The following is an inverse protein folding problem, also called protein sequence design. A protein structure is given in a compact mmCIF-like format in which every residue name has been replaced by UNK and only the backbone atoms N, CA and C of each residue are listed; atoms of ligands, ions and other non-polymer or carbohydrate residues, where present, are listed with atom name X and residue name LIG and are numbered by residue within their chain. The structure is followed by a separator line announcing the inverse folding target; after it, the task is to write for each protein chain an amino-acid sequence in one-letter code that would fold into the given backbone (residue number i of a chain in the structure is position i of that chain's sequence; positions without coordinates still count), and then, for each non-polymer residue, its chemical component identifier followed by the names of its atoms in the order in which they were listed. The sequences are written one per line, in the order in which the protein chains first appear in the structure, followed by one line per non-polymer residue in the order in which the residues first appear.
data_IF_608921692798
#
_entry.id   IF_608921692798
#
_cell.length_a   1.000
_cell.length_b   1.000
_cell.length_c   1.000
_cell.angle_alpha   90.00
_cell.angle_beta   90.00
_cell.angle_gamma   90.00
#
_symmetry.space_group_name_H-M   'P 1'
#
loop_
_entity.id
_entity.type
_entity.pdbx_description
1 polymer ?
#
# COMPACT_ATOMS: atom_id res chain seq x y z
N UNK A 1 -8.98 7.13 6.67
CA UNK A 1 -9.35 5.98 7.99
C UNK A 1 -9.20 7.10 9.14
N UNK A 2 -9.96 7.56 9.79
CA UNK A 2 -10.06 8.55 10.64
C UNK A 2 -10.01 7.96 11.66
N UNK A 3 -9.53 8.22 13.19
CA UNK A 3 -9.03 7.56 14.12
C UNK A 3 -10.40 7.99 15.13
N UNK A 4 -11.60 7.77 15.63
CA UNK A 4 -12.37 8.08 16.70
C UNK A 4 -13.44 6.78 16.87
N UNK A 5 -12.23 5.89 17.84
CA UNK A 5 -13.46 4.92 18.57
C UNK A 5 -12.43 4.52 19.43
N UNK A 6 -12.54 4.55 20.33
CA UNK A 6 -11.63 3.88 21.56
C UNK A 6 -10.37 2.57 21.69
N UNK A 7 -9.13 3.58 21.97
CA UNK A 7 -8.00 3.75 21.85
C UNK A 7 -7.32 2.16 22.84
N UNK A 8 -8.17 1.04 23.11
CA UNK A 8 -7.73 0.38 24.06
C UNK A 8 -7.30 -1.10 22.90
N UNK A 9 -8.01 -1.97 21.80
CA UNK A 9 -8.19 -3.38 21.60
C UNK A 9 -7.15 -3.91 20.06
N UNK A 10 -7.18 -3.10 19.29
CA UNK A 10 -6.16 -3.46 18.39
C UNK A 10 -4.86 -3.38 18.32
N UNK A 11 -3.88 -3.12 18.76
CA UNK A 11 -2.90 -3.66 18.97
C UNK A 11 -2.73 -4.89 19.36
N UNK A 12 -4.01 -4.79 20.58
CA UNK A 12 -3.78 -6.48 21.51
C UNK A 12 -4.27 -7.32 20.33
N UNK A 13 -5.28 -7.10 20.34
CA UNK A 13 -5.68 -8.00 19.07
C UNK A 13 -4.58 -8.71 18.13
N UNK A 14 -3.78 -7.81 17.38
CA UNK A 14 -2.51 -7.99 16.39
C UNK A 14 -1.65 -8.78 17.06
N UNK A 15 -1.28 -7.96 18.24
CA UNK A 15 -0.22 -9.11 18.95
C UNK A 15 -0.89 -10.79 19.61
N UNK A 16 -2.20 -10.70 20.12
CA UNK A 16 -2.66 -12.03 20.13
C UNK A 16 -2.30 -13.12 19.02
N UNK A 17 -2.61 -12.81 18.22
CA UNK A 17 -2.47 -13.31 16.58
C UNK A 17 -0.41 -13.50 16.59
N UNK A 18 -0.02 -13.25 17.37
CA UNK A 18 1.47 -13.63 17.21
C UNK A 18 1.94 -12.62 16.54
N UNK A 19 1.63 -11.70 15.70
CA UNK A 19 2.38 -10.50 14.92
C UNK A 19 2.96 -9.77 16.17
N UNK A 20 4.25 -9.75 15.65
CA UNK A 20 5.43 -8.71 17.00
C UNK A 20 5.56 -7.60 16.69
N UNK A 21 5.63 -6.80 15.12
CA UNK A 21 5.61 -6.16 14.65
C UNK A 21 4.93 -5.21 13.46
N UNK A 22 4.56 -4.25 13.51
CA UNK A 22 3.84 -3.88 12.27
C UNK A 22 4.30 -2.39 11.94
N UNK A 23 3.98 -2.30 10.50
CA UNK A 23 4.56 -1.01 10.04
C UNK A 23 3.50 -0.18 9.67
N UNK A 24 2.97 0.67 10.24
CA UNK A 24 1.68 1.33 9.35
C UNK A 24 1.80 2.11 8.35
N UNK A 25 1.21 2.16 7.50
CA UNK A 25 1.73 2.70 6.19
C UNK A 25 0.77 3.87 5.99
N UNK A 26 -0.33 4.59 7.03
CA UNK A 26 -0.88 5.62 6.42
C UNK A 26 -1.03 6.23 7.88
N UNK A 27 0.29 7.55 8.31
CA UNK A 27 0.68 8.11 9.48
C UNK A 27 -0.74 9.14 9.94
N UNK A 28 -0.80 9.51 10.88
CA UNK A 28 -1.80 10.68 11.82
C UNK A 28 -1.03 11.12 12.83
N UNK A 29 -0.63 12.77 13.49
CA UNK A 29 -0.11 12.92 14.21
C UNK A 29 -0.80 11.89 15.62
N UNK A 30 -1.68 11.86 16.24
CA UNK A 30 -2.07 11.10 17.13
C UNK A 30 -1.66 9.54 17.19
N UNK A 31 -0.65 9.01 15.96
CA UNK A 31 -0.07 7.92 16.25
C UNK A 31 1.36 7.95 17.00
N UNK A 32 2.06 8.89 16.81
CA UNK A 32 3.27 9.33 17.54
C UNK A 32 3.05 8.77 18.64
N UNK A 33 1.98 9.41 20.01
CA UNK A 33 1.95 9.20 21.23
C UNK A 33 1.67 7.38 21.25
N UNK A 34 0.34 7.17 20.53
CA UNK A 34 0.44 5.74 20.72
C UNK A 34 1.37 4.37 20.34
N UNK A 35 2.41 5.06 19.34
CA UNK A 35 3.60 4.13 18.92
C UNK A 35 4.32 4.38 20.30
N UNK A 36 4.50 5.33 21.15
CA UNK A 36 5.37 6.08 22.32
C UNK A 36 4.95 5.03 23.64
N UNK A 37 3.54 4.63 23.71
CA UNK A 37 2.43 4.01 24.57
C UNK A 37 2.91 2.38 24.63
N UNK A 38 3.03 2.37 22.77
CA UNK A 38 3.11 0.74 22.71
C UNK A 38 4.63 0.38 22.80
N UNK A 39 5.55 1.18 22.34
CA UNK A 39 6.54 0.30 22.06
C UNK A 39 7.41 0.54 23.73
N UNK A 40 7.17 1.30 24.60
CA UNK A 40 7.43 1.76 25.87
C UNK A 40 6.94 0.41 26.75
N UNK A 41 5.84 -0.19 26.49
CA UNK A 41 5.14 -1.37 27.22
C UNK A 41 3.65 -0.98 27.67
N UNK A 42 3.47 1.07 27.96
CA UNK A 42 2.31 1.19 28.45
C UNK A 42 0.95 0.60 27.83
N UNK A 43 1.37 0.33 26.58
CA UNK A 43 -0.11 -0.35 26.32
C UNK A 43 0.07 -1.61 25.76
N UNK A 44 -0.70 -2.71 25.64
CA UNK A 44 0.09 -4.53 25.01
C UNK A 44 -0.10 -4.19 23.51
N UNK A 45 0.91 -4.34 22.81
CA UNK A 45 0.61 -4.71 21.03
C UNK A 45 2.21 -4.59 20.40
N UNK A 46 1.84 -5.27 19.29
CA UNK A 46 3.12 -5.43 18.73
C UNK A 46 4.08 -3.79 18.56
N UNK A 47 5.72 -4.43 18.27
CA UNK A 47 6.39 -2.60 17.96
C UNK A 47 6.05 -1.88 17.18
N UNK A 48 5.92 -0.73 17.30
CA UNK A 48 4.85 -0.22 15.96
C UNK A 48 6.26 0.70 15.24
N UNK A 49 6.26 1.17 13.86
CA UNK A 49 6.81 2.15 12.83
C UNK A 49 5.66 2.20 12.42
N UNK A 50 6.07 3.69 12.63
CA UNK A 50 4.88 4.84 11.93
C UNK A 50 5.10 5.30 10.82
N UNK A 51 4.36 5.23 9.32
CA UNK A 51 4.97 6.61 8.31
C UNK A 51 4.10 7.59 8.59
N UNK A 52 4.72 8.61 8.10
CA UNK A 52 3.98 10.21 8.17
C UNK A 52 2.96 10.58 7.62
N UNK A 53 1.89 11.09 7.89
CA UNK A 53 1.04 11.31 6.60
C UNK A 53 1.32 11.36 5.43
N UNK A 54 0.84 11.22 4.20
CA UNK A 54 0.88 10.43 2.89
C UNK A 54 1.31 11.88 2.24
N UNK A 55 2.29 11.74 1.29
CA UNK A 55 2.66 12.37 0.05
C UNK A 55 1.87 12.19 -1.24
N UNK A 56 1.08 12.97 -2.06
CA UNK A 56 -0.12 12.55 -2.78
C UNK A 56 -0.13 14.13 -3.19
N UNK A 57 -1.39 13.84 -4.44
CA UNK A 57 -2.22 15.28 -5.24
C UNK A 57 -2.30 16.18 -4.20
N UNK A 58 -3.00 15.72 -3.43
CA UNK A 58 -3.58 16.87 -2.52
C UNK A 58 -2.81 17.53 -1.32
N UNK A 59 -1.76 16.50 -1.46
CA UNK A 59 -0.10 17.55 -0.03
C UNK A 59 1.16 17.73 -0.61
N UNK A 60 0.84 17.70 -1.65
CA UNK A 60 2.24 18.19 -2.38
C UNK A 60 1.90 18.61 -3.68
N UNK A 61 2.17 19.88 -3.90
CA UNK A 61 2.11 20.46 -4.74
C UNK A 61 3.14 21.46 -5.84
N UNK A 62 4.44 21.01 -5.22
CA UNK A 62 5.69 21.73 -5.75
C UNK A 62 6.95 20.62 -4.99
N UNK A 63 8.22 20.55 -5.42
CA UNK A 63 9.27 19.73 -5.58
C UNK A 63 9.94 20.63 -3.65
N UNK A 64 9.80 22.13 -3.49
CA UNK A 64 9.89 22.47 -2.77
C UNK A 64 9.33 22.07 -1.08
N UNK A 65 7.81 22.04 -1.20
CA UNK A 65 7.29 21.67 -0.64
C UNK A 65 7.22 20.40 -0.28
N UNK A 66 8.03 19.40 -1.46
CA UNK A 66 7.86 18.25 -0.56
C UNK A 66 9.28 18.26 0.25
N UNK A 67 10.16 18.30 -0.31
CA UNK A 67 11.14 19.23 0.68
C UNK A 67 11.06 18.92 2.09
N UNK A 68 10.49 20.19 2.50
CA UNK A 68 9.94 21.32 3.51
C UNK A 68 9.34 20.11 4.39
N UNK A 69 8.05 19.01 3.98
CA UNK A 69 7.47 17.77 4.63
C UNK A 69 8.40 16.42 4.87
N UNK A 70 9.02 16.09 4.01
CA UNK A 70 10.01 15.04 4.73
C UNK A 70 10.60 15.54 5.78
N UNK A 71 11.25 16.98 5.76
CA UNK A 71 12.12 17.40 6.90
C UNK A 71 11.04 17.57 7.99
N UNK A 72 10.07 18.01 8.01
CA UNK A 72 9.09 17.75 9.41
C UNK A 72 8.65 16.75 9.65
N UNK A 73 8.32 15.65 8.59
CA UNK A 73 7.70 14.53 9.05
C UNK A 73 9.29 13.99 9.95
N UNK A 74 10.36 13.84 9.20
CA UNK A 74 11.28 13.37 10.27
C UNK A 74 11.42 14.19 11.61
N UNK A 75 11.54 15.10 11.75
CA UNK A 75 11.57 15.86 12.73
C UNK A 75 10.41 15.60 14.02
N UNK A 76 9.30 14.83 13.44
CA UNK A 76 8.05 15.13 13.96
C UNK A 76 8.07 13.71 14.83
N UNK A 77 9.42 12.97 14.32
CA UNK A 77 9.56 11.24 14.90
C UNK A 77 8.91 10.53 14.17
N UNK A 78 8.59 10.72 12.79
CA UNK A 78 7.92 9.35 12.30
C UNK A 78 9.17 8.19 11.77
N UNK A 79 9.09 7.12 11.45
CA UNK A 79 10.18 6.27 11.55
C UNK A 79 10.34 5.92 9.72
N UNK A 80 9.15 6.15 8.94
CA UNK A 80 9.50 6.71 7.43
C UNK A 80 8.10 7.17 6.62
N UNK A 81 8.22 7.20 5.68
CA UNK A 81 7.41 8.33 4.44
C UNK A 81 6.86 7.52 3.40
N UNK A 82 5.36 7.64 3.31
CA UNK A 82 4.33 6.95 2.52
C UNK A 82 4.03 8.05 1.48
N UNK A 83 4.44 7.43 0.13
CA UNK A 83 3.37 8.06 -1.02
C UNK A 83 2.30 7.75 -1.56
N UNK A 84 1.36 8.25 -1.65
CA UNK A 84 -0.07 7.64 -2.60
C UNK A 84 0.09 8.16 -3.85
N UNK A 85 -0.91 7.91 -4.85
CA UNK A 85 -0.64 8.35 -5.63
C UNK A 85 -1.13 9.93 -6.54
N UNK A 86 -0.61 10.26 -7.57
CA UNK A 86 -0.39 11.76 -7.64
C UNK A 86 0.82 12.62 -7.30
N UNK A 87 1.84 12.30 -7.04
CA UNK A 87 2.84 12.86 -6.81
C UNK A 87 3.39 12.55 -8.27
N UNK A 88 4.58 13.79 -8.65
CA UNK A 88 4.47 14.12 -9.50
C UNK A 88 6.52 13.79 -10.00
N UNK A 89 6.95 13.49 -11.52
CA UNK A 89 8.18 13.30 -11.06
C UNK A 89 9.29 14.30 -10.09
N UNK A 90 9.30 15.39 -10.72
CA UNK A 90 10.04 16.38 -10.06
C UNK A 90 9.51 16.30 -8.56
N UNK A 91 8.80 16.29 -8.08
CA UNK A 91 8.79 16.28 -6.54
C UNK A 91 9.22 14.82 -5.87
N UNK A 92 8.82 13.83 -6.60
CA UNK A 92 9.83 12.75 -6.31
C UNK A 92 11.15 12.35 -6.05
N UNK A 93 12.17 13.19 -6.96
CA UNK A 93 12.96 13.41 -6.67
C UNK A 93 13.66 14.45 -5.95
N UNK A 94 12.35 15.58 -5.27
CA UNK A 94 12.97 16.35 -4.06
C UNK A 94 12.46 15.31 -2.89
N UNK A 95 11.90 14.53 -2.79
CA UNK A 95 11.06 13.53 -1.46
C UNK A 95 12.59 12.61 -1.65
N UNK A 96 13.31 11.98 -2.88
CA UNK A 96 14.11 11.00 -2.56
C UNK A 96 15.50 11.82 -1.81
N UNK A 97 15.85 13.28 -2.51
CA UNK A 97 16.67 13.70 -2.34
C UNK A 97 16.91 14.10 -0.70
N UNK A 98 15.46 14.86 -0.24
CA UNK A 98 15.53 15.26 0.75
C UNK A 98 15.34 13.66 1.85
N UNK A 99 14.92 12.75 1.17
CA UNK A 99 14.94 11.54 2.42
C UNK A 99 16.28 10.92 2.77
N UNK A 100 17.26 11.07 1.63
CA UNK A 100 18.29 10.48 1.64
C UNK A 100 18.94 11.53 2.91
N UNK A 101 19.46 12.43 2.81
CA UNK A 101 19.86 13.76 3.44
C UNK A 101 19.27 13.85 4.70
N UNK A 102 17.93 13.57 4.96
CA UNK A 102 17.26 13.25 6.36
C UNK A 102 17.54 11.74 6.92
N UNK A 103 17.99 10.71 6.30
CA UNK A 103 18.10 9.44 6.05
C UNK A 103 16.73 8.56 6.91
N UNK A 104 15.24 9.21 6.42
CA UNK A 104 14.35 8.35 6.49
C UNK A 104 13.98 7.71 5.35
N UNK A 105 13.52 6.27 5.49
CA UNK A 105 13.23 5.55 4.50
C UNK A 105 11.80 6.10 3.90
N UNK A 106 11.11 5.48 2.39
CA UNK A 106 10.29 5.92 1.75
C UNK A 106 10.03 4.85 1.26
N UNK A 107 8.36 4.51 0.73
CA UNK A 107 7.88 3.82 -0.19
C UNK A 107 6.54 3.75 -0.16
N UNK A 108 5.70 3.32 -1.22
CA UNK A 108 4.19 2.71 -1.25
C UNK A 108 3.66 2.75 -2.57
N UNK A 109 2.53 3.19 -2.64
CA UNK A 109 1.73 3.14 -4.16
C UNK A 109 2.86 3.49 -5.35
N UNK A 110 3.22 3.80 -6.28
CA UNK A 110 4.21 3.80 -7.74
C UNK A 110 2.93 4.94 -7.97
N UNK A 111 3.50 5.96 -8.11
CA UNK A 111 2.49 7.26 -8.78
C UNK A 111 2.65 7.28 -10.33
N UNK A 112 1.82 7.07 -10.70
CA UNK A 112 1.57 7.18 -12.62
C UNK A 112 2.82 8.00 -13.44
N UNK A 113 2.76 9.28 -12.75
CA UNK A 113 3.47 10.17 -13.36
C UNK A 113 4.96 9.89 -13.24
N UNK A 114 5.14 9.11 -12.21
CA UNK A 114 6.66 8.83 -11.97
C UNK A 114 6.95 8.10 -12.47
N UNK A 115 6.05 6.80 -12.35
CA UNK A 115 6.17 5.04 -13.18
C UNK A 115 7.42 4.26 -12.16
N UNK A 116 7.07 3.22 -12.44
CA UNK A 116 7.65 2.15 -11.78
C UNK A 116 9.88 2.06 -11.51
N UNK A 117 10.01 2.67 -12.67
CA UNK A 117 11.49 2.09 -12.72
C UNK A 117 11.89 3.58 -12.19
N UNK A 118 11.53 4.52 -12.32
CA UNK A 118 11.94 6.07 -11.36
C UNK A 118 11.35 6.19 -9.88
N UNK A 119 10.45 5.57 -9.60
CA UNK A 119 10.03 4.54 -8.22
C UNK A 119 11.79 3.93 -7.84
N UNK A 120 12.00 2.99 -8.35
CA UNK A 120 12.47 2.23 -7.85
C UNK A 120 14.17 2.81 -7.90
N UNK A 121 14.36 3.93 -8.56
CA UNK A 121 15.02 4.61 -8.88
C UNK A 121 15.35 5.75 -8.05
N UNK A 122 14.50 6.20 -7.82
CA UNK A 122 14.49 7.83 -6.32
C UNK A 122 14.73 6.56 -5.20
N UNK A 123 15.23 5.25 -4.94
CA UNK A 123 15.21 4.67 -3.56
C UNK A 123 14.02 4.23 -2.76
N UNK A 124 13.01 4.05 -3.44
CA UNK A 124 12.00 3.22 -2.34
C UNK A 124 12.40 2.14 -1.65
N UNK A 125 12.04 1.89 -0.38
CA UNK A 125 11.92 0.36 0.50
C UNK A 125 11.29 -0.08 0.06
N UNK A 126 9.93 0.02 -0.64
CA UNK A 126 8.92 -0.92 -0.78
C UNK A 126 8.01 -0.23 -1.38
N UNK A 127 7.64 -1.10 -2.39
CA UNK A 127 6.29 -1.63 -3.33
C UNK A 127 5.51 -1.63 -2.92
N UNK A 128 3.96 -0.98 -2.96
CA UNK A 128 2.74 -1.60 -1.91
C UNK A 128 2.01 -2.00 -3.01
N UNK A 129 1.28 -3.18 -2.76
CA UNK A 129 -0.15 -3.29 -3.31
C UNK A 129 0.26 -3.96 -5.23
N UNK A 130 1.49 -4.16 -5.65
CA UNK A 130 1.81 -4.38 -6.83
C UNK A 130 1.04 -3.78 -8.16
N UNK A 131 0.50 -2.60 -7.92
CA UNK A 131 0.02 -1.91 -8.82
C UNK A 131 0.54 -1.82 -9.70
N UNK A 132 1.43 -0.85 -9.65
CA UNK A 132 2.82 0.01 -10.49
C UNK A 132 3.82 -1.34 -11.07
N UNK A 133 3.61 -2.66 -10.29
CA UNK A 133 4.08 -3.80 -11.99
C UNK A 133 2.93 -4.07 -12.81
N UNK A 134 1.81 -4.18 -12.71
CA UNK A 134 0.99 -4.07 -13.48
C UNK A 134 1.20 -2.96 -14.46
N UNK A 135 1.28 -1.66 -13.90
CA UNK A 135 1.11 -0.82 -14.98
C UNK A 135 2.23 -0.59 -15.53
N UNK A 136 3.69 -1.06 -15.26
CA UNK A 136 4.93 -1.23 -15.99
C UNK A 136 4.96 -2.02 -17.17
N UNK A 137 3.94 -2.90 -16.63
CA UNK A 137 3.68 -4.36 -17.84
C UNK A 137 2.80 -3.70 -19.05
N UNK A 138 2.22 -2.64 -18.84
CA UNK A 138 1.34 -2.17 -19.94
C UNK A 138 1.60 -1.86 -21.35
N UNK A 139 0.84 -1.66 -22.27
CA UNK A 139 1.29 -1.44 -23.54
C UNK A 139 2.45 0.02 -23.82
N UNK A 140 3.38 0.24 -24.45
CA UNK A 140 3.89 1.45 -24.31
C UNK A 140 2.92 2.89 -24.91
N UNK A 141 3.27 3.55 -24.28
CA UNK A 141 2.08 5.21 -24.16
C UNK A 141 0.80 4.70 -24.52
N UNK A 142 0.36 3.59 -23.55
CA UNK A 142 -1.24 3.18 -22.79
C UNK A 142 -1.22 4.14 -21.94
N UNK A 143 -2.20 5.24 -22.00
CA UNK A 143 -3.44 5.98 -20.84
C UNK A 143 -4.05 5.50 -20.07
N UNK A 144 -3.87 5.01 -19.19
CA UNK A 144 -4.62 4.63 -18.00
C UNK A 144 -5.94 5.61 -17.61
N UNK A 145 -7.04 5.16 -17.59
CA UNK A 145 -8.73 6.09 -17.82
C UNK A 145 -8.96 5.39 -16.40
N UNK A 146 -8.75 6.14 -15.52
CA UNK A 146 -8.77 6.01 -13.83
C UNK A 146 -10.34 5.55 -13.17
N UNK A 147 -11.47 6.17 -14.90
CA UNK A 147 -12.52 6.17 -14.50
C UNK A 147 -13.29 4.72 -14.41
N UNK A 148 -12.58 3.85 -15.61
CA UNK A 148 -12.71 2.98 -16.58
C UNK A 148 -11.69 1.56 -15.57
N UNK A 149 -10.58 1.59 -15.33
CA UNK A 149 -9.68 0.92 -15.15
C UNK A 149 -10.19 0.22 -13.94
N UNK A 150 -10.83 0.53 -12.71
CA UNK A 150 -11.36 0.14 -11.83
C UNK A 150 -10.13 0.39 -10.49
N UNK A 151 -10.27 -0.58 -9.36
CA UNK A 151 -9.42 0.06 -8.13
C UNK A 151 -7.90 -0.95 -8.64
N UNK A 152 -7.18 -0.52 -8.52
CA UNK A 152 -6.14 -0.96 -8.51
C UNK A 152 -5.40 -1.25 -9.83
N UNK A 153 -6.42 -0.44 -11.01
CA UNK A 153 -6.31 -1.43 -12.33
C UNK A 153 -6.50 -2.47 -12.84
N UNK A 154 -7.32 -3.12 -12.01
CA UNK A 154 -7.62 -4.77 -12.15
C UNK A 154 -7.79 -5.13 -13.53
N UNK A 155 -8.74 -3.92 -14.07
CA UNK A 155 -9.34 -4.68 -15.49
C UNK A 155 -8.50 -4.30 -16.27
N UNK A 156 -7.50 -4.03 -16.12
CA UNK A 156 -6.22 -3.62 -17.36
C UNK A 156 -5.52 -5.18 -17.66
N UNK A 157 -5.55 -5.71 -16.70
CA UNK A 157 -4.87 -7.24 -16.33
C UNK A 157 -4.63 -8.07 -17.61
N UNK A 158 -5.51 -7.99 -18.54
CA UNK A 158 -5.44 -8.18 -19.79
C UNK A 158 -4.66 -7.89 -21.09
N UNK A 159 -4.06 -6.68 -20.81
CA UNK A 159 -3.18 -6.14 -21.69
C UNK A 159 -1.47 -5.91 -21.26
N UNK A 160 -1.35 -7.02 -20.47
CA UNK A 160 -0.14 -7.12 -19.42
C UNK A 160 0.73 -7.65 -20.50
N UNK A 161 2.16 -7.04 -20.61
CA UNK A 161 3.37 -7.92 -21.62
C UNK A 161 4.21 -8.50 -20.31
N UNK A 162 3.85 -9.93 -20.34
CA UNK A 162 4.48 -10.28 -19.13
C UNK A 162 5.68 -10.71 -19.45
N UNK A 163 6.27 -10.47 -20.89
CA UNK A 163 7.63 -10.67 -21.42
C UNK A 163 8.37 -9.84 -20.66
N UNK A 164 7.89 -8.09 -20.15
CA UNK A 164 8.27 -7.06 -19.20
C UNK A 164 9.31 -7.43 -18.10
N UNK A 165 7.69 -8.84 -17.28
CA UNK A 165 8.07 -9.02 -15.60
C UNK A 165 9.79 -9.81 -15.12
N UNK A 166 10.62 -10.13 -16.41
CA UNK A 166 11.86 -10.48 -15.62
C UNK A 166 13.07 -9.42 -15.47
N UNK A 167 13.32 -8.20 -16.29
CA UNK A 167 13.84 -7.27 -16.28
C UNK A 167 13.42 -6.05 -14.72
N UNK A 168 11.73 -6.03 -14.73
CA UNK A 168 11.34 -5.58 -13.59
C UNK A 168 11.51 -5.87 -11.98
N UNK A 169 11.62 -7.30 -12.18
CA UNK A 169 12.08 -8.19 -10.96
C UNK A 169 13.50 -7.79 -10.82
N UNK A 170 14.61 -7.79 -11.91
CA UNK A 170 16.32 -7.65 -11.94
C UNK A 170 16.15 -6.11 -11.01
N UNK A 171 15.56 -5.16 -11.53
CA UNK A 171 15.84 -3.93 -11.45
C UNK A 171 15.29 -4.00 -10.13
N UNK A 172 14.10 -4.36 -9.38
CA UNK A 172 13.83 -4.22 -8.23
C UNK A 172 14.92 -4.89 -7.44
N UNK A 173 15.35 -6.42 -7.58
CA UNK A 173 16.77 -6.65 -7.26
C UNK A 173 17.66 -6.16 -6.68
N UNK A 174 18.40 -5.63 -7.80
CA UNK A 174 19.50 -4.43 -7.64
C UNK A 174 19.08 -3.27 -6.75
N UNK A 175 18.21 -2.64 -7.01
CA UNK A 175 18.04 -1.72 -5.97
C UNK A 175 17.67 -1.93 -4.52
N UNK A 176 17.08 -3.22 -4.24
CA UNK A 176 16.96 -3.72 -2.80
C UNK A 176 15.56 -3.26 -2.44
N UNK A 177 14.85 -3.72 -2.77
CA UNK A 177 13.23 -2.87 -3.17
C UNK A 177 12.55 -3.76 -2.72
N UNK A 178 11.35 -3.84 -1.57
CA UNK A 178 10.65 -5.19 -0.64
C UNK A 178 9.67 -4.91 -1.36
N UNK A 179 8.67 -5.94 -2.21
CA UNK A 179 7.45 -5.97 -2.62
C UNK A 179 6.54 -6.38 -1.31
N UNK A 180 5.73 -5.63 -0.77
CA UNK A 180 4.32 -5.80 -0.02
C UNK A 180 3.31 -6.26 -0.76
N UNK A 181 2.83 -7.17 -0.94
CA UNK A 181 1.44 -7.28 -2.23
C UNK A 181 0.25 -7.66 -1.53
N UNK A 182 -0.36 -7.27 0.14
CA UNK A 182 -1.40 -6.94 0.87
C UNK A 182 -2.56 -8.05 0.03
N UNK A 183 -2.05 -9.60 -0.24
CA UNK A 183 -2.65 -10.22 -1.03
C UNK A 183 -4.10 -10.70 0.08
N UNK A 184 -4.38 -10.39 1.00
CA UNK A 184 -5.45 -10.49 2.02
C UNK A 184 -6.61 -9.40 1.58
N UNK A 185 -5.91 -8.15 1.18
CA UNK A 185 -6.67 -6.61 0.54
C UNK A 185 -7.17 -7.40 -0.79
N UNK A 186 -6.70 -7.68 -1.96
CA UNK A 186 -7.46 -8.26 -3.00
C UNK A 186 -8.50 -9.77 -3.03
N UNK A 187 -8.27 -10.52 -1.94
CA UNK A 187 -9.06 -11.98 -1.75
C UNK A 187 -10.35 -11.24 -1.39
N UNK A 188 -10.05 -10.16 -0.14
CA UNK A 188 -11.61 -9.98 1.04
C UNK A 188 -12.22 -8.53 0.21
N UNK A 189 -11.25 -7.65 0.45
CA UNK A 189 -11.83 -6.01 -0.09
C UNK A 189 -12.52 -6.03 -1.93
N UNK A 190 -11.27 -6.02 -2.42
CA UNK A 190 -11.03 -6.29 -4.18
C UNK A 190 -11.71 -7.63 -4.50
N UNK A 191 -11.82 -8.48 -3.40
CA UNK A 191 -11.97 -10.13 -4.38
C UNK A 191 -13.45 -10.03 -4.83
N UNK A 192 -13.60 -11.25 -5.53
CA UNK A 192 -15.13 -11.26 -5.71
C UNK A 192 -16.29 -12.07 -5.12
N UNK A 193 -16.12 -12.62 -3.80
CA UNK A 193 -16.45 -12.93 -3.20
C UNK A 193 -16.88 -11.81 -2.09
N UNK A 194 -18.88 -12.37 -2.15
CA UNK A 194 -19.78 -11.08 -1.63
C UNK A 194 -19.13 -10.92 -0.20
N UNK A 195 -19.53 -9.78 0.59
CA UNK A 195 -19.06 -9.07 1.46
C UNK A 195 -20.15 -9.66 2.64
N UNK A 196 -21.23 -10.50 1.88
CA UNK A 196 -21.96 -11.34 3.00
C UNK A 196 -21.52 -12.16 3.63
N UNK A 197 -20.48 -13.11 2.87
CA UNK A 197 -20.79 -13.96 3.16
C UNK A 197 -19.20 -13.98 4.21
N UNK A 198 -18.18 -12.99 3.83
CA UNK A 198 -17.31 -12.81 4.61
C UNK A 198 -17.16 -11.92 6.33
N UNK A 199 -18.36 -11.56 6.55
CA UNK A 199 -19.52 -10.81 7.64
C UNK A 199 -19.45 -12.47 8.26
N UNK A 200 -19.96 -13.63 7.83
CA UNK A 200 -20.07 -14.46 8.46
C UNK A 200 -19.23 -15.35 9.14
N UNK A 201 -17.75 -14.66 8.54
CA UNK A 201 -16.78 -16.20 8.94
C UNK A 201 -16.11 -15.75 10.53
N UNK A 202 -15.77 -16.67 11.12
CA UNK A 202 -15.70 -16.95 12.08
C UNK A 202 -14.80 -16.08 13.18
N UNK A 203 -13.78 -15.26 12.72
CA UNK A 203 -12.73 -14.57 13.50
C UNK A 203 -13.58 -12.45 13.08
N UNK A 204 -15.05 -12.91 12.49
CA UNK A 204 -15.14 -11.28 12.63
C UNK A 204 -15.59 -11.22 13.78
N UNK A 205 -16.16 -12.11 14.41
CA UNK A 205 -16.62 -12.35 16.35
C UNK A 205 -15.31 -11.24 17.04
N UNK A 206 -14.17 -10.99 16.46
CA UNK A 206 -12.93 -10.21 17.42
C UNK A 206 -13.38 -8.45 16.96
N UNK A 207 -13.64 -8.27 15.50
CA UNK A 207 -14.35 -7.14 15.37
C UNK A 207 -15.22 -6.20 16.12
N UNK A 208 -15.25 -5.23 16.74
CA UNK A 208 -16.29 -4.17 16.94
C UNK A 208 -16.97 -4.08 16.05
N UNK A 209 -18.79 -4.55 15.70
CA UNK A 209 -19.70 -4.49 14.98
C UNK A 209 -19.73 -3.52 14.01
N UNK A 210 -19.61 -2.17 14.32
CA UNK A 210 -19.60 -1.30 13.66
C UNK A 210 -18.55 -0.68 12.63
N UNK A 211 -17.13 -1.30 12.73
CA UNK A 211 -16.42 -1.83 11.54
C UNK A 211 -16.36 -2.73 10.67
N UNK A 212 -17.28 -3.73 11.26
CA UNK A 212 -17.71 -4.69 10.00
C UNK A 212 -19.11 -4.25 9.11
N UNK A 213 -19.60 -3.68 9.94
CA UNK A 213 -20.62 -2.84 9.06
C UNK A 213 -20.20 -1.86 7.95
N UNK A 214 -19.34 -0.94 8.39
CA UNK A 214 -18.40 -0.06 7.55
C UNK A 214 -17.99 -0.52 6.67
N UNK A 215 -16.95 -1.96 6.96
CA UNK A 215 -16.45 -2.68 6.06
C UNK A 215 -17.30 -3.14 4.79
N UNK A 216 -18.42 -3.72 5.19
CA UNK A 216 -19.68 -4.12 4.74
C UNK A 216 -19.93 -3.26 3.68
N UNK A 217 -20.20 -2.08 4.28
CA UNK A 217 -21.08 -1.50 3.28
C UNK A 217 -20.17 -0.68 2.02
N UNK A 218 -19.16 -0.19 2.67
CA UNK A 218 -17.79 -0.10 1.44
C UNK A 218 -17.72 -1.07 0.34
N UNK A 219 -17.81 -2.36 0.80
CA UNK A 219 -17.49 -3.29 -0.37
C UNK A 219 -18.77 -3.72 -0.94
N UNK A 220 -19.51 -3.70 -0.56
CA UNK A 220 -21.23 -3.77 -1.04
C UNK A 220 -21.32 -2.18 -2.09
N UNK A 221 -20.64 -1.47 -1.87
CA UNK A 221 -20.85 -0.25 -2.75
C UNK A 221 -20.01 -0.20 -4.25
N UNK A 222 -18.93 -1.35 -4.29
CA UNK A 222 -18.07 -1.37 -5.31
C UNK A 222 -18.75 -2.86 -5.86
N UNK A 223 -19.34 -3.90 -5.10
CA UNK A 223 -20.03 -4.83 -5.66
C UNK A 223 -20.98 -4.75 -6.73
N UNK A 224 -21.66 -3.01 -6.35
CA UNK A 224 -23.39 -2.45 -6.82
C UNK A 224 -23.21 -2.25 -8.05
N UNK A 225 -21.60 -1.85 -8.69
CA UNK A 225 -21.17 -1.38 -9.88
C UNK A 225 -20.74 -2.39 -10.55
N UNK A 226 -20.53 -3.37 -10.19
CA UNK A 226 -20.08 -4.52 -11.01
C UNK A 226 -18.29 -4.96 -11.35
N UNK A 227 -17.60 -3.91 -10.63
CA UNK A 227 -16.36 -3.84 -10.93
C UNK A 227 -15.69 -4.85 -10.01
N UNK A 228 -16.11 -5.53 -8.79
CA UNK A 228 -16.44 -6.98 -8.46
C UNK A 228 -16.43 -8.56 -8.86
N UNK A 229 -17.00 -8.10 -10.59
CA UNK A 229 -17.27 -9.72 -10.85
C UNK A 229 -16.67 -10.32 -11.04
N UNK A 230 -16.47 -11.66 -10.94
CA UNK A 230 -15.71 -12.75 -10.87
C UNK A 230 -15.11 -12.56 -11.95
N UNK A 231 -15.54 -12.49 -13.15
CA UNK A 231 -15.03 -12.19 -14.82
C UNK A 231 -13.95 -10.94 -15.24
N UNK A 232 -14.08 -9.93 -13.91
CA UNK A 232 -12.98 -8.64 -13.40
C UNK A 232 -11.97 -9.08 -12.80
N UNK A 233 -12.08 -9.71 -12.01
CA UNK A 233 -10.93 -9.92 -10.55
C UNK A 233 -10.28 -11.59 -10.83
N UNK A 234 -11.36 -12.44 -10.89
CA UNK A 234 -10.40 -13.83 -11.00
C UNK A 234 -8.75 -13.65 -12.41
N UNK A 235 -8.85 -13.20 -13.16
CA UNK A 235 -7.72 -13.06 -13.68
C UNK A 235 -6.90 -11.97 -13.25
N UNK A 236 -7.16 -11.26 -12.57
CA UNK A 236 -6.35 -10.18 -11.70
C UNK A 236 -5.19 -10.93 -10.50
N UNK A 237 -6.32 -11.39 -9.92
CA UNK A 237 -5.84 -12.04 -8.91
C UNK A 237 -4.98 -13.68 -9.28
N UNK A 238 -5.28 -14.04 -10.59
CA UNK A 238 -4.43 -15.27 -11.25
C UNK A 238 -2.86 -14.22 -11.47
N UNK A 239 -2.84 -13.53 -12.42
CA UNK A 239 -2.11 -12.12 -12.43
C UNK A 239 -0.79 -12.34 -10.98
N UNK A 240 -1.34 -11.43 -10.16
CA UNK A 240 -0.79 -11.32 -8.63
C UNK A 240 -0.47 -12.32 -7.82
N UNK A 241 -1.16 -13.56 -8.13
CA UNK A 241 -0.66 -14.78 -7.71
C UNK A 241 0.43 -15.58 -8.51
N UNK A 242 0.35 -15.07 -9.56
CA UNK A 242 1.57 -15.78 -10.51
C UNK A 242 3.17 -14.87 -10.42
N UNK A 243 2.82 -13.31 -10.41
CA UNK A 243 3.93 -12.43 -9.61
C UNK A 243 4.50 -12.36 -8.74
N UNK A 244 3.69 -13.11 -7.39
CA UNK A 244 4.08 -13.36 -6.29
C UNK A 244 5.08 -14.70 -6.65
N UNK A 245 4.30 -15.38 -6.74
CA UNK A 245 5.30 -16.48 -6.95
C UNK A 245 6.51 -16.88 -7.72
N UNK A 246 6.37 -16.31 -8.94
CA UNK A 246 7.64 -15.97 -9.37
C UNK A 246 8.64 -14.76 -9.10
N UNK A 247 8.49 -14.21 -7.93
CA UNK A 247 9.38 -13.44 -7.25
C UNK A 247 9.66 -14.32 -6.27
N UNK A 248 9.41 -15.27 -5.82
CA UNK A 248 10.07 -15.90 -4.57
C UNK A 248 10.46 -17.30 -5.41
N UNK A 249 10.61 -17.67 -6.35
CA UNK A 249 11.39 -18.95 -7.22
C UNK A 249 12.59 -18.45 -7.62
N UNK A 250 13.21 -16.78 -7.60
CA UNK A 250 14.44 -16.71 -7.87
C UNK A 250 15.29 -16.68 -6.21
N UNK A 251 14.76 -16.17 -5.46
CA UNK A 251 15.67 -15.88 -4.67
C UNK A 251 15.79 -17.94 -3.89
N UNK A 252 15.68 -18.66 -3.98
CA UNK A 252 15.81 -19.91 -3.84
C UNK A 252 16.61 -20.93 -4.89
N UNK A 253 17.15 -20.41 -5.45
CA UNK A 253 18.15 -21.01 -6.71
C UNK A 253 19.50 -20.14 -6.94
#
# INVERSE_FOLDING_TARGET
MEVRSSKKNRCGFILANGVLRIRSMLGHPSHLDLRQRVNSGQTLGPKVFISGPSFNANSVTSPDQANQMVKEQKNAGYDHLKIHPGVELDEMWAISKAAKEQGIPFGGHVPLAVGLQNSLESGFKSVEHMDGFLEAMLPDGFEIDPTSSGPFNLKLVHLVDSTKLPSLIQLTLQKGVWMAPTLTLFDRYFGYIPADQFRKAPEMKYLPGILIQQWVNTKKQLEATGVLSKENVAPYLKFRNALFFNSIKREFR
#
